data_IF_028374857487
#
_entry.id   IF_028374857487
#
_cell.length_a   1.000
_cell.length_b   1.000
_cell.length_c   1.000
_cell.angle_alpha   90.00
_cell.angle_beta   90.00
_cell.angle_gamma   90.00
#
_symmetry.space_group_name_H-M   'P 1'
#
loop_
_entity.id
_entity.type
_entity.pdbx_description
1 polymer ?
#
# COMPACT_ATOMS: atom_id res chain seq x y z
N UNK A 1 18.77 10.96 -14.30
CA UNK A 1 18.70 11.52 -13.33
C UNK A 1 18.65 9.89 -12.57
N UNK A 2 18.99 10.28 -11.19
CA UNK A 2 19.19 9.12 -10.04
C UNK A 2 17.89 9.72 -8.89
N UNK A 3 17.46 8.08 -8.45
CA UNK A 3 16.56 8.60 -7.56
C UNK A 3 17.01 8.74 -5.78
N UNK A 4 16.52 9.44 -5.26
CA UNK A 4 17.49 9.37 -3.77
C UNK A 4 16.68 8.56 -2.90
N UNK A 5 15.53 7.58 -3.27
CA UNK A 5 14.83 6.50 -2.67
C UNK A 5 15.36 5.19 -3.19
N UNK A 6 14.82 5.00 -4.25
CA UNK A 6 15.76 3.61 -4.97
C UNK A 6 16.94 3.54 -5.49
N UNK A 7 17.59 4.54 -5.50
CA UNK A 7 19.11 4.87 -6.17
C UNK A 7 18.89 4.01 -7.49
N UNK A 8 17.74 4.31 -8.62
CA UNK A 8 17.31 3.54 -10.00
C UNK A 8 18.17 5.10 -10.36
N UNK A 9 18.36 4.71 -11.95
CA UNK A 9 19.53 5.87 -12.56
C UNK A 9 18.95 6.36 -13.64
N UNK A 10 17.79 5.67 -14.51
CA UNK A 10 16.91 6.36 -14.93
C UNK A 10 15.20 6.94 -15.25
N UNK A 11 15.15 7.99 -14.29
CA UNK A 11 13.97 8.38 -14.09
C UNK A 11 13.65 9.61 -14.75
N UNK A 12 14.20 9.42 -16.46
CA UNK A 12 14.03 10.45 -17.00
C UNK A 12 12.53 11.51 -17.61
N UNK A 13 11.13 10.58 -17.00
CA UNK A 13 10.04 10.59 -17.57
C UNK A 13 9.16 10.66 -16.26
N UNK A 14 9.50 10.52 -14.81
CA UNK A 14 8.21 10.20 -13.82
C UNK A 14 9.35 10.09 -12.52
N UNK A 15 9.67 11.20 -11.95
CA UNK A 15 10.05 12.12 -11.76
C UNK A 15 9.55 13.36 -10.66
N UNK A 16 9.89 13.51 -9.64
CA UNK A 16 10.00 14.80 -9.07
C UNK A 16 10.59 15.27 -8.00
N UNK A 17 10.46 16.60 -7.19
CA UNK A 17 11.68 17.10 -6.59
C UNK A 17 10.97 17.09 -5.11
N UNK A 18 11.63 16.90 -3.79
CA UNK A 18 11.15 17.37 -3.15
C UNK A 18 11.46 18.99 -2.65
N UNK A 19 10.88 19.72 -1.84
CA UNK A 19 10.43 21.00 -1.77
C UNK A 19 11.42 21.68 -0.50
N UNK A 20 11.63 20.48 0.30
CA UNK A 20 12.60 20.93 1.28
C UNK A 20 13.72 20.10 1.16
N UNK A 21 14.07 18.99 0.87
CA UNK A 21 15.69 18.75 0.78
C UNK A 21 15.95 18.52 -0.99
N UNK A 22 15.30 19.13 -1.70
CA UNK A 22 15.77 19.12 -3.04
C UNK A 22 15.89 18.23 -3.60
N UNK A 23 16.31 17.01 -3.58
CA UNK A 23 16.54 15.05 -3.66
C UNK A 23 14.91 15.37 -4.48
N UNK A 24 15.22 14.17 -5.92
CA UNK A 24 14.56 13.92 -6.87
C UNK A 24 13.98 12.51 -6.66
N UNK A 25 12.89 12.46 -6.63
CA UNK A 25 12.51 11.00 -6.37
C UNK A 25 11.41 10.51 -7.54
N UNK A 26 11.50 9.14 -7.81
CA UNK A 26 10.06 8.40 -8.91
C UNK A 26 9.36 8.39 -8.01
N UNK A 27 8.18 8.40 -8.94
CA UNK A 27 6.69 8.12 -8.58
C UNK A 27 6.44 6.97 -7.26
N UNK A 28 7.19 6.31 -7.36
CA UNK A 28 6.79 5.06 -6.67
C UNK A 28 7.39 5.21 -5.20
N UNK A 29 8.86 6.09 -5.16
CA UNK A 29 9.18 6.86 -3.36
C UNK A 29 8.40 7.48 -3.17
N UNK A 30 7.31 8.21 -3.87
CA UNK A 30 6.39 8.99 -3.30
C UNK A 30 5.02 8.77 -3.50
N UNK A 31 5.11 7.46 -3.13
CA UNK A 31 3.50 6.64 -3.29
C UNK A 31 2.31 8.01 -4.19
N UNK A 32 2.67 8.00 -5.26
CA UNK A 32 2.29 8.96 -6.28
C UNK A 32 2.00 8.45 -7.69
N UNK A 33 1.49 7.90 -8.38
CA UNK A 33 0.86 7.16 -9.66
C UNK A 33 0.88 8.51 -10.75
N UNK A 34 0.97 8.63 -12.29
CA UNK A 34 1.24 9.69 -13.13
C UNK A 34 -0.37 10.06 -12.85
N UNK A 35 -1.54 9.35 -13.00
CA UNK A 35 -2.64 9.63 -13.16
C UNK A 35 -3.11 11.14 -12.15
N UNK A 36 -2.19 11.07 -10.66
CA UNK A 36 -2.29 11.94 -9.70
C UNK A 36 -1.71 13.10 -10.05
N UNK A 37 -0.40 12.65 -10.23
CA UNK A 37 0.46 14.42 -11.05
C UNK A 37 -0.06 14.99 -12.11
N UNK A 38 -1.03 14.76 -12.92
CA UNK A 38 -1.51 14.87 -14.11
C UNK A 38 -3.24 16.20 -13.14
N UNK A 39 -3.44 15.27 -12.20
CA UNK A 39 -4.86 15.90 -10.59
C UNK A 39 -4.19 17.16 -10.42
N UNK A 40 -2.84 17.28 -9.87
CA UNK A 40 -2.52 18.03 -9.13
C UNK A 40 -2.32 19.65 -9.71
N UNK A 41 -2.34 20.42 -8.81
CA UNK A 41 -2.35 22.02 -9.48
C UNK A 41 -0.53 21.99 -8.93
N UNK A 42 -0.40 23.27 -9.75
CA UNK A 42 1.20 23.63 -9.59
C UNK A 42 1.97 24.23 -8.25
N UNK A 43 1.06 24.57 -7.61
CA UNK A 43 0.69 25.06 -5.84
C UNK A 43 1.15 23.87 -5.09
N UNK A 44 0.76 22.91 -6.01
CA UNK A 44 0.30 21.56 -4.62
C UNK A 44 2.06 20.94 -4.73
N UNK A 45 2.43 20.75 -6.41
CA UNK A 45 3.55 19.98 -7.26
C UNK A 45 4.77 20.75 -6.27
N UNK A 46 4.51 22.17 -6.17
CA UNK A 46 5.32 22.79 -6.02
C UNK A 46 5.99 23.05 -4.18
N UNK A 47 4.90 22.44 -3.50
CA UNK A 47 4.34 21.84 -1.57
C UNK A 47 5.10 20.86 -1.54
N UNK A 48 5.32 19.76 -2.22
CA UNK A 48 5.46 18.60 -1.84
C UNK A 48 6.60 18.32 -1.52
N UNK A 49 6.43 17.41 -0.27
CA UNK A 49 7.24 16.67 0.29
C UNK A 49 7.40 15.64 -0.07
N UNK A 50 9.22 14.76 0.13
CA UNK A 50 8.88 13.18 0.36
C UNK A 50 8.94 13.01 1.21
N UNK A 51 8.87 11.03 1.54
CA UNK A 51 8.68 11.01 3.03
C UNK A 51 9.55 11.12 4.19
N UNK A 52 10.21 10.95 3.76
CA UNK A 52 11.62 11.61 4.72
C UNK A 52 11.15 13.03 5.68
N UNK A 53 11.14 14.15 4.78
CA UNK A 53 10.67 15.36 5.08
C UNK A 53 9.45 15.51 5.63
N UNK A 54 8.43 14.89 4.88
CA UNK A 54 7.03 14.66 5.49
C UNK A 54 7.02 14.56 6.83
N UNK A 55 7.77 13.57 7.38
CA UNK A 55 7.84 12.68 8.62
C UNK A 55 8.78 13.27 9.65
N UNK A 56 9.37 14.10 8.93
CA UNK A 56 10.41 15.39 9.93
C UNK A 56 9.01 15.89 10.49
N UNK A 57 8.30 16.01 11.40
CA UNK A 57 7.66 16.94 12.33
C UNK A 57 9.03 17.98 12.80
N UNK A 58 9.53 18.83 12.05
CA UNK A 58 9.96 19.90 12.90
C UNK A 58 9.57 20.16 14.25
N UNK A 59 9.83 19.50 15.17
CA UNK A 59 9.81 20.01 16.50
C UNK A 59 9.85 21.87 16.19
N UNK A 60 9.21 22.36 15.87
CA UNK A 60 9.57 23.92 15.80
C UNK A 60 9.15 24.02 17.69
N UNK A 61 10.51 23.88 18.46
CA UNK A 61 10.75 24.50 19.77
C UNK A 61 9.87 25.75 19.25
N UNK A 62 8.05 25.75 19.81
CA UNK A 62 7.33 26.49 20.52
C UNK A 62 7.35 26.13 22.01
N UNK A 63 8.20 26.45 22.58
CA UNK A 63 7.77 26.31 24.51
C UNK A 63 7.18 27.24 24.93
N UNK A 64 6.10 27.37 24.28
CA UNK A 64 4.27 28.08 24.90
C UNK A 64 3.42 26.91 25.05
N UNK A 65 3.35 26.18 25.72
CA UNK A 65 1.92 25.61 26.04
C UNK A 65 2.04 26.23 27.59
N UNK A 66 1.35 26.95 27.63
CA UNK A 66 1.04 27.97 28.98
C UNK A 66 0.12 27.30 29.20
N UNK A 67 0.46 26.10 31.02
CA UNK A 67 -0.78 26.21 31.55
C UNK A 67 -1.15 27.43 32.46
N UNK A 68 -2.49 27.56 31.88
CA UNK A 68 -3.34 28.62 32.57
C UNK A 68 -3.32 30.20 32.02
N UNK A 69 -4.35 30.09 31.52
CA UNK A 69 -4.83 31.52 31.09
C UNK A 69 -6.50 31.92 31.08
N UNK A 70 -6.18 32.67 32.38
CA UNK A 70 -7.60 33.37 33.17
C UNK A 70 -8.31 34.61 32.17
N UNK A 71 -9.47 34.87 32.34
CA UNK A 71 -10.42 35.52 31.55
C UNK A 71 -10.90 35.94 30.14
N UNK A 72 -11.87 36.32 29.57
CA UNK A 72 -13.03 37.13 29.93
C UNK A 72 -13.80 37.32 29.39
N UNK A 73 -15.48 37.27 29.66
CA UNK A 73 -16.42 37.33 29.60
C UNK A 73 -17.09 37.50 27.80
N UNK A 74 -18.46 37.09 27.78
CA UNK A 74 -19.44 37.50 27.21
C UNK A 74 -21.11 37.33 27.83
N UNK A 75 -20.83 37.86 28.50
CA UNK A 75 -22.48 38.36 28.74
C UNK A 75 -23.89 37.80 27.43
N UNK A 76 -24.67 37.29 27.89
CA UNK A 76 -26.30 37.08 27.36
C UNK A 76 -27.24 37.19 28.78
N UNK A 77 -27.92 38.08 28.97
CA UNK A 77 -28.66 38.54 29.99
C UNK A 77 -30.48 37.87 29.66
N UNK A 78 -30.91 37.21 30.60
CA UNK A 78 -32.06 36.92 30.54
C UNK A 78 -32.83 37.27 31.99
N UNK A 79 -33.47 38.58 32.50
CA UNK A 79 -34.36 38.72 33.70
C UNK A 79 -35.58 37.47 33.74
N UNK A 80 -35.68 37.37 34.73
CA UNK A 80 -37.07 37.27 36.04
C UNK A 80 -37.02 38.16 37.11
N UNK A 81 -37.33 38.83 37.50
CA UNK A 81 -37.81 39.20 39.00
C UNK A 81 -38.19 37.86 40.27
N UNK A 82 -37.76 38.68 40.80
CA UNK A 82 -39.08 37.32 41.88
C UNK A 82 -39.63 38.17 42.37
N UNK A 83 -41.51 37.79 42.42
CA UNK A 83 -42.59 38.44 42.95
C UNK A 83 -42.39 38.21 44.81
N UNK A 84 -43.06 38.96 45.57
CA UNK A 84 -43.23 38.79 47.11
C UNK A 84 -43.97 38.42 47.50
N UNK A 85 -44.69 38.16 48.44
CA UNK A 85 -45.52 38.16 49.48
C UNK A 85 -46.63 37.07 49.45
N UNK A 86 -46.73 36.25 49.73
CA UNK A 86 -47.67 35.89 51.00
C UNK A 86 -48.04 34.80 52.18
N UNK A 87 -47.90 35.93 53.17
CA UNK A 87 -48.07 35.60 54.31
C UNK A 87 -49.37 35.09 54.60
N UNK A 88 -49.65 33.52 54.94
CA UNK A 88 -50.91 33.48 55.40
C UNK A 88 -50.40 32.32 56.81
N UNK A 89 -51.10 32.75 57.59
CA UNK A 89 -51.09 32.46 59.16
C UNK A 89 -52.04 31.46 59.25
N UNK A 90 -51.62 30.37 59.15
CA UNK A 90 -52.43 29.26 59.79
C UNK A 90 -51.79 28.85 61.40
N UNK A 91 -52.33 28.97 62.36
CA UNK A 91 -52.10 28.59 64.13
C UNK A 91 -52.96 27.06 64.11
N UNK A 92 -51.66 25.88 63.68
CA UNK A 92 -52.08 24.89 64.05
C UNK A 92 -50.70 24.06 64.81
N UNK A 93 -51.57 24.11 65.85
CA UNK A 93 -50.60 23.67 67.40
C UNK A 93 -49.76 21.93 66.88
N UNK A 94 -48.60 22.22 66.75
CA UNK A 94 -48.03 21.20 66.76
C UNK A 94 -46.23 21.30 67.15
N UNK A 95 -46.25 20.21 68.32
CA UNK A 95 -44.63 20.48 68.65
C UNK A 95 -43.74 20.54 67.59
N UNK A 96 -42.70 21.80 67.89
CA UNK A 96 -41.59 21.82 67.54
C UNK A 96 -40.61 20.99 67.90
N UNK A 97 -40.52 19.31 67.10
CA UNK A 97 -39.33 18.62 67.65
C UNK A 97 -38.36 19.43 67.04
N UNK A 98 -37.07 19.82 67.66
CA UNK A 98 -36.34 20.99 67.28
C UNK A 98 -36.01 19.85 66.29
N UNK A 99 -35.68 20.23 65.03
CA UNK A 99 -35.00 19.36 63.63
C UNK A 99 -33.39 20.07 64.35
N UNK A 100 -32.51 18.67 64.90
CA UNK A 100 -31.27 18.67 65.46
C UNK A 100 -30.45 18.81 64.36
N UNK A 101 -28.95 18.97 64.19
CA UNK A 101 -28.57 18.59 63.39
C UNK A 101 -28.17 17.05 63.59
N UNK A 102 -28.30 16.65 64.54
CA UNK A 102 -27.73 15.31 64.86
C UNK A 102 -28.92 14.33 64.11
N UNK A 103 -30.50 14.44 64.43
CA UNK A 103 -31.20 14.02 63.66
C UNK A 103 -31.36 14.39 62.04
N UNK A 104 -30.70 15.55 61.73
CA UNK A 104 -30.79 15.09 60.04
C UNK A 104 -29.47 14.08 59.78
N UNK A 105 -27.93 14.13 60.45
CA UNK A 105 -27.06 13.62 60.29
C UNK A 105 -27.58 12.02 60.14
N UNK A 106 -28.02 11.58 61.35
CA UNK A 106 -29.04 9.88 61.59
C UNK A 106 -29.56 9.76 60.27
N UNK A 107 -30.62 10.42 59.46
CA UNK A 107 -31.54 10.23 58.65
C UNK A 107 -30.82 9.87 57.74
N UNK A 108 -29.30 11.19 57.01
CA UNK A 108 -28.46 11.22 56.02
C UNK A 108 -27.59 9.82 56.58
N UNK A 109 -27.28 9.33 57.24
CA UNK A 109 -26.78 7.85 57.90
C UNK A 109 -27.76 6.55 57.14
N UNK A 110 -28.78 7.17 57.77
CA UNK A 110 -29.58 5.72 57.42
C UNK A 110 -30.07 5.96 55.70
N UNK A 111 -30.14 6.82 55.11
CA UNK A 111 -30.54 6.85 53.70
C UNK A 111 -29.27 6.77 52.91
N UNK A 112 -27.78 7.04 53.48
CA UNK A 112 -26.71 7.06 52.29
C UNK A 112 -25.80 5.75 52.87
N UNK A 113 -26.55 4.93 54.01
CA UNK A 113 -25.88 3.82 54.17
C UNK A 113 -25.68 3.15 52.86
N UNK A 114 -24.66 2.03 53.00
CA UNK A 114 -24.26 1.06 52.26
C UNK A 114 -24.94 -0.03 51.91
N UNK A 115 -26.55 -0.11 53.00
CA UNK A 115 -27.35 -1.18 53.13
C UNK A 115 -28.17 -0.58 52.63
N UNK A 116 -28.36 0.86 53.00
CA UNK A 116 -29.67 1.27 51.91
C UNK A 116 -30.40 1.08 50.75
N UNK A 117 -31.88 0.60 50.64
CA UNK A 117 -32.62 0.85 49.58
C UNK A 117 -31.93 1.29 48.30
N UNK A 118 -32.12 2.53 48.56
CA UNK A 118 -31.88 3.83 47.63
C UNK A 118 -30.32 2.90 46.99
N UNK A 119 -29.21 3.43 48.05
CA UNK A 119 -27.80 3.12 47.26
C UNK A 119 -27.85 1.68 46.91
N UNK A 120 -28.23 0.76 47.10
CA UNK A 120 -28.07 -0.64 46.44
C UNK A 120 -29.07 -0.41 45.06
N UNK A 121 -29.97 -0.05 44.96
CA UNK A 121 -30.70 -0.19 43.44
C UNK A 121 -29.94 1.05 42.93
N UNK A 122 -29.55 2.09 43.31
CA UNK A 122 -28.42 3.13 42.66
C UNK A 122 -27.01 2.31 42.26
N UNK A 123 -26.80 1.26 42.96
CA UNK A 123 -25.56 0.29 42.50
C UNK A 123 -25.43 -0.60 41.45
N UNK A 124 -26.94 -1.10 41.90
CA UNK A 124 -27.30 -2.56 40.73
C UNK A 124 -27.90 -1.44 39.53
N UNK A 125 -28.21 -0.23 39.59
CA UNK A 125 -28.68 0.11 38.22
C UNK A 125 -27.40 0.52 37.43
N UNK A 126 -26.31 1.29 37.52
CA UNK A 126 -24.60 1.48 38.10
C UNK A 126 -24.23 0.84 37.21
N UNK A 127 -24.20 -0.53 37.86
CA UNK A 127 -23.17 -1.84 37.29
C UNK A 127 -24.01 -2.57 35.83
N UNK A 128 -25.31 -2.23 35.91
CA UNK A 128 -25.86 -2.45 34.52
C UNK A 128 -25.53 -1.89 33.73
N UNK A 129 -25.61 -0.52 33.88
CA UNK A 129 -25.33 0.74 33.02
C UNK A 129 -23.53 0.27 31.89
N UNK A 130 -23.05 0.01 32.68
CA UNK A 130 -21.34 -0.31 33.10
C UNK A 130 -21.41 -1.13 31.77
N UNK A 131 -22.60 -2.38 32.40
CA UNK A 131 -21.88 -3.76 31.88
C UNK A 131 -23.05 -3.46 30.49
N UNK A 132 -23.31 -2.98 30.27
CA UNK A 132 -24.17 -2.24 28.69
C UNK A 132 -23.29 -1.94 27.88
N UNK A 133 -22.52 -0.99 28.21
CA UNK A 133 -21.59 -0.22 27.70
C UNK A 133 -20.66 -0.41 27.57
N UNK A 134 -20.03 -1.57 28.59
CA UNK A 134 -18.75 -2.36 28.12
C UNK A 134 -19.03 -3.45 27.19
N UNK A 135 -20.61 -3.90 27.04
CA UNK A 135 -21.12 -5.06 25.94
C UNK A 135 -21.47 -4.72 24.69
N UNK A 136 -21.73 -3.01 24.77
CA UNK A 136 -21.91 -2.28 23.63
C UNK A 136 -20.41 -2.11 22.72
N UNK A 137 -19.17 -1.31 23.62
CA UNK A 137 -18.22 -1.27 23.20
C UNK A 137 -17.61 -2.67 22.43
N UNK A 138 -17.37 -3.56 23.36
CA UNK A 138 -16.56 -4.77 22.80
C UNK A 138 -17.49 -5.42 21.73
N UNK A 139 -19.00 -5.35 21.40
CA UNK A 139 -19.84 -6.03 20.26
C UNK A 139 -19.10 -4.97 19.60
N UNK A 140 -18.94 -3.38 19.43
CA UNK A 140 -18.71 -3.04 18.29
C UNK A 140 -17.22 -2.89 17.61
N UNK A 141 -16.32 -2.92 18.82
CA UNK A 141 -15.27 -3.19 18.24
C UNK A 141 -14.81 -4.62 17.88
N UNK A 142 -15.31 -5.07 18.06
CA UNK A 142 -15.57 -6.82 17.52
C UNK A 142 -16.44 -7.26 16.15
N UNK A 143 -17.07 -6.18 15.58
CA UNK A 143 -17.79 -6.53 14.70
C UNK A 143 -16.76 -5.25 13.41
N UNK A 144 -16.22 -4.13 13.74
CA UNK A 144 -15.34 -4.13 13.15
C UNK A 144 -14.21 -4.64 12.84
N UNK A 145 -13.57 -4.97 13.60
CA UNK A 145 -12.43 -6.15 13.61
C UNK A 145 -12.82 -7.55 12.54
N UNK A 146 -14.09 -8.37 12.37
CA UNK A 146 -15.13 -8.88 11.92
C UNK A 146 -15.05 -8.52 10.41
N UNK A 147 -15.41 -7.35 10.53
CA UNK A 147 -15.49 -6.54 8.87
C UNK A 147 -13.91 -6.48 8.50
N UNK A 148 -12.91 -6.27 8.82
CA UNK A 148 -11.17 -6.01 8.59
C UNK A 148 -10.94 -7.20 7.93
N UNK A 149 -11.08 -8.26 8.90
CA UNK A 149 -10.98 -9.20 8.68
C UNK A 149 -11.10 -10.03 7.02
N UNK A 150 -12.77 -10.26 7.22
CA UNK A 150 -13.85 -10.40 6.12
C UNK A 150 -13.13 -9.48 4.73
N UNK A 151 -12.83 -8.30 4.61
CA UNK A 151 -12.30 -7.76 3.63
C UNK A 151 -10.55 -8.31 3.31
N UNK A 152 -10.12 -7.97 4.67
CA UNK A 152 -8.01 -8.89 4.44
C UNK A 152 -8.41 -10.18 3.36
N UNK A 153 -9.76 -11.10 3.87
CA UNK A 153 -9.72 -12.37 3.59
C UNK A 153 -10.11 -13.00 2.26
N UNK A 154 -10.71 -11.82 1.60
CA UNK A 154 -11.79 -11.60 0.20
C UNK A 154 -10.81 -11.19 -0.48
N UNK A 155 -9.75 -10.45 0.25
CA UNK A 155 -8.81 -9.50 -1.12
C UNK A 155 -8.06 -10.08 -0.85
N UNK A 156 -7.31 -11.15 -0.26
CA UNK A 156 -6.03 -12.29 -0.23
C UNK A 156 -6.73 -13.49 -1.07
N UNK A 157 -8.31 -13.57 -1.45
CA UNK A 157 -8.71 -15.02 -2.08
C UNK A 157 -8.67 -14.42 -3.68
N UNK A 158 -8.97 -13.31 -3.68
CA UNK A 158 -8.68 -12.45 -5.39
C UNK A 158 -7.87 -12.16 -5.59
N UNK A 159 -6.40 -11.71 -5.13
CA UNK A 159 -4.84 -11.90 -5.27
C UNK A 159 -4.71 -12.77 -5.48
N UNK A 160 -4.94 -13.75 -4.91
CA UNK A 160 -4.05 -15.64 -5.30
C UNK A 160 -4.95 -16.42 -6.21
N UNK A 161 -6.89 -15.74 -6.72
CA UNK A 161 -7.10 -16.40 -7.61
C UNK A 161 -6.57 -15.72 -9.28
N UNK A 162 -6.27 -14.39 -9.04
CA UNK A 162 -5.60 -13.82 -9.81
C UNK A 162 -4.36 -13.85 -10.23
N UNK A 163 -3.36 -14.48 -9.58
CA UNK A 163 -2.05 -15.19 -9.51
C UNK A 163 -1.89 -16.55 -9.82
N UNK A 164 -2.81 -16.98 -9.92
CA UNK A 164 -3.57 -18.79 -10.22
C UNK A 164 -3.66 -17.96 -11.78
N UNK A 165 -4.76 -17.41 -12.18
CA UNK A 165 -4.59 -17.10 -13.67
C UNK A 165 -3.77 -16.76 -14.36
N UNK A 166 -3.22 -15.95 -13.97
CA UNK A 166 -1.83 -15.84 -14.42
C UNK A 166 -0.40 -16.69 -14.71
N UNK A 167 -0.70 -17.15 -14.16
CA UNK A 167 0.31 -18.51 -13.83
C UNK A 167 -0.12 -19.64 -14.99
N UNK A 168 -1.34 -19.93 -14.64
CA UNK A 168 -2.01 -20.62 -16.16
C UNK A 168 -1.94 -20.12 -17.38
N UNK A 169 -1.90 -18.76 -17.50
CA UNK A 169 -1.60 -18.21 -18.77
C UNK A 169 -0.02 -18.46 -18.97
N UNK A 170 0.66 -18.01 -18.07
CA UNK A 170 2.16 -18.20 -18.50
C UNK A 170 2.59 -19.93 -19.16
N UNK A 171 2.12 -20.50 -18.22
CA UNK A 171 2.25 -22.04 -18.50
C UNK A 171 1.80 -22.42 -20.00
N UNK A 172 0.69 -21.89 -20.44
CA UNK A 172 0.39 -22.07 -21.50
C UNK A 172 1.30 -21.61 -22.22
N UNK A 173 1.25 -20.01 -22.32
CA UNK A 173 2.51 -19.65 -23.35
C UNK A 173 3.66 -19.89 -23.55
N UNK A 174 3.99 -20.73 -22.25
CA UNK A 174 5.51 -21.25 -22.05
C UNK A 174 5.19 -22.70 -23.26
N UNK A 175 4.68 -23.34 -23.08
CA UNK A 175 3.55 -24.39 -23.95
C UNK A 175 3.95 -24.44 -25.68
N UNK A 176 3.51 -23.15 -25.83
CA UNK A 176 3.49 -22.74 -27.16
C UNK A 176 4.57 -22.37 -27.25
N UNK A 177 5.51 -21.58 -27.09
CA UNK A 177 6.22 -21.31 -27.29
C UNK A 177 7.76 -22.23 -27.87
N UNK A 178 7.61 -23.52 -26.75
CA UNK A 178 8.54 -24.65 -26.43
C UNK A 178 7.88 -25.42 -28.04
N UNK A 179 6.68 -25.54 -27.97
CA UNK A 179 6.40 -26.33 -29.19
C UNK A 179 6.32 -25.75 -30.46
N UNK A 180 6.79 -24.21 -30.25
CA UNK A 180 6.99 -23.05 -31.64
C UNK A 180 8.80 -23.49 -31.92
N UNK A 181 9.53 -23.38 -31.03
CA UNK A 181 11.01 -24.17 -31.35
C UNK A 181 11.66 -24.63 -31.63
N UNK A 182 10.81 -25.75 -31.21
CA UNK A 182 10.95 -27.61 -32.29
C UNK A 182 10.46 -27.17 -32.95
N UNK A 183 9.74 -26.74 -33.18
CA UNK A 183 8.94 -26.64 -34.96
C UNK A 183 10.13 -26.03 -35.87
N UNK A 184 10.57 -24.70 -35.54
CA UNK A 184 11.52 -23.86 -35.67
C UNK A 184 12.51 -24.91 -36.16
N UNK A 185 13.34 -25.07 -34.95
CA UNK A 185 14.38 -26.18 -34.92
C UNK A 185 14.66 -27.41 -35.91
N UNK A 186 13.33 -28.38 -36.63
CA UNK A 186 12.97 -29.18 -37.58
C UNK A 186 13.10 -28.30 -38.89
N UNK A 187 12.23 -27.52 -38.81
CA UNK A 187 12.74 -26.74 -40.56
C UNK A 187 13.80 -26.52 -40.55
N UNK A 188 14.99 -25.95 -39.79
CA UNK A 188 15.66 -25.65 -40.03
C UNK A 188 17.00 -26.79 -40.38
N UNK A 189 16.99 -27.87 -39.57
CA UNK A 189 17.51 -29.08 -39.86
C UNK A 189 17.26 -29.40 -41.00
N UNK A 190 15.99 -29.80 -41.87
CA UNK A 190 15.34 -29.69 -42.94
C UNK A 190 16.06 -29.54 -43.97
N UNK A 191 15.96 -28.11 -43.66
CA UNK A 191 16.49 -26.70 -44.57
C UNK A 191 17.68 -27.17 -45.28
N UNK A 192 18.65 -27.40 -43.53
CA UNK A 192 20.08 -27.74 -44.22
C UNK A 192 20.45 -28.75 -44.74
N UNK A 193 19.65 -30.01 -44.20
CA UNK A 193 19.85 -31.13 -44.97
C UNK A 193 19.95 -31.11 -46.39
N UNK A 194 18.81 -30.06 -46.82
CA UNK A 194 18.46 -30.53 -48.26
C UNK A 194 19.69 -28.80 -49.37
N UNK A 195 19.96 -28.02 -48.62
CA UNK A 195 21.28 -27.01 -48.43
C UNK A 195 22.29 -27.89 -49.20
N UNK A 196 22.38 -28.55 -48.50
CA UNK A 196 24.14 -29.64 -48.08
C UNK A 196 23.87 -30.91 -49.03
N UNK A 197 23.06 -31.22 -49.92
CA UNK A 197 22.60 -32.10 -50.71
C UNK A 197 22.49 -30.99 -51.69
N UNK A 198 22.21 -30.35 -52.19
CA UNK A 198 22.41 -29.37 -53.00
C UNK A 198 24.35 -28.56 -52.94
N UNK A 199 24.74 -28.84 -52.79
CA UNK A 199 26.12 -28.18 -52.29
C UNK A 199 26.84 -29.25 -53.09
N UNK A 200 26.29 -30.73 -52.51
CA UNK A 200 27.24 -32.00 -52.94
C UNK A 200 26.94 -32.26 -53.86
N UNK A 201 25.98 -32.27 -54.42
CA UNK A 201 25.59 -32.11 -55.73
C UNK A 201 26.12 -31.23 -56.78
N UNK A 202 26.19 -30.11 -56.41
CA UNK A 202 26.60 -29.18 -57.41
C UNK A 202 28.06 -29.28 -57.49
N UNK A 203 29.44 -29.95 -56.68
CA UNK A 203 30.20 -30.22 -56.74
C UNK A 203 30.84 -31.76 -56.95
N UNK A 204 29.67 -32.34 -57.51
CA UNK A 204 29.77 -34.17 -57.18
C UNK A 204 31.12 -34.70 -57.99
N UNK A 205 30.97 -33.66 -59.15
CA UNK A 205 32.03 -33.84 -60.70
C UNK A 205 33.36 -32.79 -60.10
N UNK A 206 33.13 -32.19 -59.78
CA UNK A 206 34.38 -31.25 -59.45
C UNK A 206 35.61 -32.65 -58.47
N UNK A 207 37.04 -32.01 -59.37
CA UNK A 207 38.13 -32.76 -59.19
C UNK A 207 38.56 -31.60 -58.26
N UNK A 208 39.51 -31.67 -57.39
CA UNK A 208 40.32 -31.32 -56.45
C UNK A 208 41.62 -31.34 -56.79
N UNK A 209 42.66 -30.54 -57.79
CA UNK A 209 43.69 -31.28 -57.66
C UNK A 209 44.83 -30.26 -56.50
N UNK A 210 45.45 -30.69 -55.79
CA UNK A 210 46.54 -29.93 -54.72
C UNK A 210 47.42 -30.11 -55.17
N UNK A 211 48.79 -29.05 -54.90
CA UNK A 211 50.23 -29.33 -54.83
C UNK A 211 50.72 -28.94 -56.15
N UNK A 212 50.00 -28.42 -56.95
CA UNK A 212 50.32 -27.80 -58.76
C UNK A 212 51.00 -26.65 -58.38
N UNK A 213 52.37 -26.28 -58.86
CA UNK A 213 53.19 -25.13 -59.11
C UNK A 213 52.46 -24.29 -60.12
N UNK A 214 52.18 -23.07 -58.94
CA UNK A 214 51.88 -21.65 -59.76
C UNK A 214 53.23 -21.53 -60.91
N UNK A 215 52.54 -20.63 -61.78
CA UNK A 215 52.78 -19.89 -63.02
C UNK A 215 52.11 -18.47 -63.28
N UNK A 216 52.94 -17.68 -64.00
CA UNK A 216 51.99 -16.21 -64.52
C UNK A 216 51.51 -16.64 -65.66
N UNK A 217 51.40 -17.63 -66.21
CA UNK A 217 50.62 -17.97 -67.71
C UNK A 217 50.37 -19.54 -67.73
N UNK A 218 49.56 -19.84 -66.75
CA UNK A 218 49.44 -21.44 -66.63
C UNK A 218 48.81 -21.80 -67.82
N UNK A 219 48.77 -23.24 -68.58
CA UNK A 219 47.83 -23.52 -69.03
C UNK A 219 46.93 -25.37 -68.16
N UNK A 220 46.13 -24.48 -67.99
CA UNK A 220 45.36 -25.83 -66.77
C UNK A 220 45.45 -26.89 -67.73
N UNK A 221 44.80 -26.83 -68.84
CA UNK A 221 44.51 -27.79 -69.75
C UNK A 221 45.69 -29.09 -69.88
N UNK A 222 47.01 -28.45 -70.16
CA UNK A 222 48.23 -28.78 -70.48
C UNK A 222 48.38 -29.92 -68.92
N UNK A 223 48.51 -29.00 -67.91
CA UNK A 223 48.69 -29.30 -66.82
C UNK A 223 47.97 -30.82 -66.64
N UNK A 224 46.72 -30.76 -66.34
CA UNK A 224 46.05 -32.07 -66.48
C UNK A 224 46.20 -32.96 -66.99
N UNK A 225 46.59 -32.72 -68.27
CA UNK A 225 46.50 -33.85 -69.32
C UNK A 225 48.05 -34.44 -68.89
N UNK A 226 49.28 -33.77 -68.61
CA UNK A 226 50.43 -33.92 -68.04
C UNK A 226 49.90 -34.86 -66.77
N UNK A 227 49.30 -34.61 -65.95
CA UNK A 227 49.11 -35.30 -64.60
C UNK A 227 48.32 -36.66 -65.18
N UNK A 228 47.31 -36.83 -65.52
CA UNK A 228 46.81 -37.83 -66.22
C UNK A 228 47.80 -39.27 -66.89
N UNK A 229 48.36 -38.55 -67.69
CA UNK A 229 49.38 -39.14 -68.18
C UNK A 229 50.13 -39.95 -67.30
N UNK A 230 51.05 -39.23 -66.53
CA UNK A 230 51.73 -39.68 -65.44
C UNK A 230 51.01 -40.86 -64.24
N UNK A 231 50.06 -40.73 -64.32
CA UNK A 231 48.93 -41.48 -63.33
C UNK A 231 48.70 -42.56 -64.15
N UNK A 232 48.74 -43.01 -65.18
CA UNK A 232 47.90 -44.19 -66.43
C UNK A 232 48.86 -44.74 -67.01
N UNK A 233 50.17 -45.17 -66.24
CA UNK A 233 50.86 -46.23 -65.78
C UNK A 233 51.23 -47.03 -65.02
#
# INVERSE_FOLDING_TARGET
>A
MNCSGCSDKDIDKKSLSCNVCKLIFCYECLNIDAKKVASLSKNQLASLKCLTCSNVSRRRNNDNTSARAKADQKVEQHSHKPAASQSSSHSGNCNPVPLTLDSISQLLDEKLSLTSPFVINMREALKKDIKELVVAEVKSTMTGLMTDFSTTTDFLASEQTDIKNKIAERDSKIEELESESIRVQRELTSLNNRLSAVEKLSRDHNVEIQGVPESRSENLLGIFKSLCTAVST
#
